data_IF_392865093898
#
_entry.id   IF_392865093898
#
_cell.length_a   1.000
_cell.length_b   1.000
_cell.length_c   1.000
_cell.angle_alpha   90.00
_cell.angle_beta   90.00
_cell.angle_gamma   90.00
#
_symmetry.space_group_name_H-M   'P 1'
#
loop_
_entity.id
_entity.type
_entity.pdbx_description
1 polymer ?
#
# COMPACT_ATOMS: atom_id res chain seq x y z
N UNK A 1 21.45 30.80 -67.89
CA UNK A 1 20.29 30.17 -66.96
C UNK A 1 20.87 29.03 -66.40
N UNK A 2 20.26 28.62 -65.04
CA UNK A 2 20.40 27.64 -64.91
C UNK A 2 21.88 27.26 -63.86
N UNK A 3 21.59 27.57 -63.07
CA UNK A 3 21.99 26.84 -61.44
C UNK A 3 21.48 26.55 -60.46
N UNK A 4 21.55 25.42 -59.97
CA UNK A 4 21.19 24.18 -59.43
C UNK A 4 20.79 24.45 -58.12
N UNK A 5 20.20 24.52 -56.98
CA UNK A 5 19.84 23.64 -55.84
C UNK A 5 18.85 24.95 -55.11
N UNK A 6 18.01 24.61 -54.42
CA UNK A 6 18.19 23.48 -53.07
C UNK A 6 16.45 23.03 -52.91
N UNK A 7 16.16 21.46 -53.30
CA UNK A 7 15.16 21.01 -51.99
C UNK A 7 15.20 21.04 -50.76
N UNK A 8 14.39 22.06 -50.02
CA UNK A 8 14.03 22.38 -48.49
C UNK A 8 12.99 21.37 -48.18
N UNK A 9 12.42 19.99 -48.29
CA UNK A 9 11.46 19.42 -47.64
C UNK A 9 11.32 19.50 -46.25
N UNK A 10 11.00 20.65 -45.29
CA UNK A 10 10.89 20.91 -43.62
C UNK A 10 9.80 19.41 -43.48
N UNK A 11 10.59 18.34 -43.13
CA UNK A 11 9.58 17.38 -42.30
C UNK A 11 9.68 17.88 -41.00
N UNK A 12 8.55 18.12 -40.28
CA UNK A 12 8.38 18.44 -39.06
C UNK A 12 8.17 17.26 -38.59
N UNK A 13 8.64 16.67 -38.11
CA UNK A 13 8.73 15.45 -37.17
C UNK A 13 7.50 15.27 -36.07
N UNK A 14 6.76 15.35 -35.78
CA UNK A 14 5.77 14.90 -34.28
C UNK A 14 6.78 14.33 -33.41
N UNK A 15 7.33 14.82 -32.16
CA UNK A 15 7.90 14.20 -31.78
C UNK A 15 6.92 14.15 -29.97
N UNK A 16 5.44 13.19 -31.02
CA UNK A 16 4.71 12.84 -29.49
C UNK A 16 5.31 12.12 -28.53
N UNK A 17 6.43 12.56 -27.48
CA UNK A 17 6.54 12.10 -26.50
C UNK A 17 5.55 11.48 -25.92
N UNK A 18 5.35 10.51 -25.71
CA UNK A 18 4.40 9.94 -24.97
C UNK A 18 4.59 9.83 -23.36
N UNK A 19 4.50 10.73 -23.01
CA UNK A 19 4.14 11.07 -21.64
C UNK A 19 3.01 9.75 -20.85
N UNK A 20 4.16 8.64 -20.45
CA UNK A 20 3.31 7.65 -19.38
C UNK A 20 2.92 9.11 -18.44
N UNK A 21 1.72 8.81 -18.15
CA UNK A 21 0.90 9.28 -16.93
C UNK A 21 1.31 8.03 -15.62
N UNK A 22 2.20 8.54 -15.28
CA UNK A 22 2.22 7.04 -13.78
C UNK A 22 1.28 7.06 -12.93
N UNK A 23 0.02 6.69 -12.95
CA UNK A 23 -1.04 6.90 -11.63
C UNK A 23 -0.20 7.11 -10.86
N UNK A 24 -0.74 8.56 -9.89
CA UNK A 24 -0.28 9.18 -9.02
C UNK A 24 -0.67 7.90 -7.77
N UNK A 25 0.14 7.47 -7.22
CA UNK A 25 -0.36 6.82 -5.91
C UNK A 25 -0.89 7.17 -4.71
N UNK A 26 -2.24 7.06 -5.16
CA UNK A 26 -3.39 7.11 -3.60
C UNK A 26 -3.05 6.74 -2.84
N UNK A 27 -2.24 7.59 -1.78
CA UNK A 27 -2.17 7.05 -0.09
C UNK A 27 -2.94 7.26 0.64
N UNK A 28 -4.04 8.07 0.47
CA UNK A 28 -5.02 8.42 1.18
C UNK A 28 -6.34 7.29 0.70
N UNK A 29 -6.23 6.45 -0.25
CA UNK A 29 -6.91 5.59 -0.91
C UNK A 29 -6.64 4.40 -0.07
N UNK A 30 -5.33 4.21 -0.50
CA UNK A 30 -4.66 2.63 0.17
C UNK A 30 -5.32 3.12 1.50
N UNK A 31 -4.43 3.95 2.78
CA UNK A 31 -4.92 3.96 3.76
C UNK A 31 -6.09 3.47 4.69
N UNK A 32 -7.53 3.93 3.59
CA UNK A 32 -8.81 3.86 3.77
C UNK A 32 -9.27 2.67 3.15
N UNK A 33 -8.53 1.72 2.39
CA UNK A 33 -8.68 0.62 1.86
C UNK A 33 -8.05 -0.66 3.62
N UNK A 34 -7.06 -0.04 3.82
CA UNK A 34 -6.46 -1.10 5.11
C UNK A 34 -7.55 -0.40 5.92
N UNK A 35 -8.39 0.12 6.67
CA UNK A 35 -8.68 0.89 7.08
C UNK A 35 -9.87 -0.26 7.31
N UNK A 36 -10.92 -0.53 6.19
CA UNK A 36 -12.19 -1.36 5.60
C UNK A 36 -11.51 -2.60 5.91
N UNK A 37 -10.17 -2.91 5.28
CA UNK A 37 -9.52 -4.23 5.63
C UNK A 37 -9.61 -4.78 6.55
N UNK A 38 -8.71 -4.40 7.88
CA UNK A 38 -8.40 -4.56 8.98
C UNK A 38 -9.76 -4.78 9.73
N UNK A 39 -11.14 -4.12 9.38
CA UNK A 39 -12.44 -4.36 10.34
C UNK A 39 -12.74 -5.80 9.56
N UNK A 40 -12.91 -5.62 8.49
CA UNK A 40 -12.91 -7.55 7.57
C UNK A 40 -11.86 -8.41 8.26
N UNK A 41 -11.14 -8.05 8.20
CA UNK A 41 -10.57 -9.49 9.02
C UNK A 41 -11.38 -9.72 10.64
N UNK A 42 -11.36 -9.00 11.04
CA UNK A 42 -11.89 -8.62 12.56
C UNK A 42 -13.03 -9.83 12.81
N UNK A 43 -14.59 -9.13 11.48
CA UNK A 43 -15.42 -9.58 11.17
C UNK A 43 -15.64 -11.09 10.94
N UNK A 44 -14.73 -11.35 9.69
CA UNK A 44 -14.34 -12.26 9.42
C UNK A 44 -13.61 -13.71 10.34
N UNK A 45 -13.00 -13.04 11.16
CA UNK A 45 -12.50 -13.56 12.15
C UNK A 45 -13.80 -14.17 13.64
N UNK A 46 -14.54 -13.26 13.47
CA UNK A 46 -15.80 -13.39 14.21
C UNK A 46 -16.99 -14.63 13.88
N UNK A 47 -16.92 -14.86 12.25
CA UNK A 47 -18.12 -15.01 11.85
C UNK A 47 -17.23 -16.86 11.57
N UNK A 48 -15.64 -16.90 11.79
CA UNK A 48 -15.04 -18.11 12.14
C UNK A 48 -14.61 -18.51 10.09
N UNK A 49 -14.59 -17.77 9.46
CA UNK A 49 -14.37 -17.46 8.01
C UNK A 49 -12.73 -17.50 8.17
N UNK A 50 -12.03 -18.36 8.60
CA UNK A 50 -10.68 -18.34 8.59
C UNK A 50 -9.87 -18.12 7.55
N UNK A 51 -10.57 -18.80 6.11
CA UNK A 51 -9.94 -18.38 4.64
C UNK A 51 -9.89 -16.96 4.26
N UNK A 52 -11.02 -16.86 4.35
CA UNK A 52 -11.07 -15.19 4.03
C UNK A 52 -10.74 -14.33 4.69
N UNK A 53 -10.58 -14.37 5.63
CA UNK A 53 -9.74 -13.62 6.92
C UNK A 53 -8.18 -13.56 6.70
N UNK A 54 -7.97 -15.30 6.30
CA UNK A 54 -6.23 -15.48 6.22
C UNK A 54 -6.03 -14.47 4.50
N UNK A 55 -6.87 -14.61 3.94
CA UNK A 55 -6.43 -13.80 2.48
C UNK A 55 -6.24 -12.17 2.72
N UNK A 56 -7.43 -11.93 3.32
CA UNK A 56 -7.10 -9.98 3.67
C UNK A 56 -6.03 -10.26 4.77
N UNK A 57 -5.79 -10.21 5.80
CA UNK A 57 -4.54 -10.40 6.48
C UNK A 57 -3.22 -10.73 5.56
N UNK A 58 -2.99 -11.80 4.48
CA UNK A 58 -2.31 -11.54 3.55
C UNK A 58 -1.84 -10.04 2.76
N UNK A 59 -3.18 -10.11 2.73
CA UNK A 59 -2.98 -8.31 1.50
C UNK A 59 -2.83 -6.98 2.46
N UNK A 60 -3.37 -7.27 4.12
CA UNK A 60 -2.69 -6.27 4.62
C UNK A 60 -1.05 -5.92 5.06
N UNK A 61 -0.60 -7.19 4.71
CA UNK A 61 1.21 -6.89 5.07
C UNK A 61 1.36 -6.92 3.60
N UNK A 62 1.11 -6.89 2.32
CA UNK A 62 1.06 -6.48 1.34
C UNK A 62 1.39 -4.69 0.90
N UNK A 63 0.18 -4.60 1.42
CA UNK A 63 -0.56 -2.81 1.72
C UNK A 63 0.97 -2.34 2.99
N UNK A 64 1.39 -2.78 3.73
CA UNK A 64 2.07 -2.23 4.16
C UNK A 64 3.34 -2.34 3.55
N UNK A 65 3.71 -3.35 2.94
CA UNK A 65 4.99 -2.93 2.28
C UNK A 65 5.11 -1.82 1.24
N UNK A 66 3.93 -0.91 0.82
CA UNK A 66 3.51 -0.11 -0.40
C UNK A 66 3.73 0.80 0.57
N UNK A 67 3.52 1.40 1.71
CA UNK A 67 3.36 2.41 2.46
C UNK A 67 5.25 2.32 2.93
N UNK A 68 5.65 0.91 3.26
CA UNK A 68 6.96 1.26 3.66
C UNK A 68 8.02 1.80 2.63
N UNK A 69 7.90 1.18 1.11
CA UNK A 69 8.27 1.79 -0.19
C UNK A 69 7.96 3.39 0.27
N UNK A 70 6.43 3.93 -0.09
CA UNK A 70 6.50 5.70 -0.29
C UNK A 70 7.24 6.11 0.93
N UNK A 71 7.11 5.84 2.09
CA UNK A 71 8.05 6.74 3.12
C UNK A 71 9.74 6.61 2.82
N UNK A 72 10.07 5.18 2.74
CA UNK A 72 11.22 5.04 2.22
C UNK A 72 12.00 6.15 0.66
N UNK A 73 11.31 6.23 -0.30
CA UNK A 73 11.36 6.71 -0.78
C UNK A 73 10.98 8.68 -0.49
N UNK A 74 10.17 8.61 0.14
CA UNK A 74 10.35 9.95 1.00
C UNK A 74 11.44 10.51 1.70
N UNK A 75 12.09 9.62 2.32
CA UNK A 75 13.30 9.36 3.02
C UNK A 75 13.86 10.27 4.57
N UNK A 76 12.68 11.39 4.65
CA UNK A 76 12.61 12.36 5.64
C UNK A 76 11.72 11.33 7.03
N UNK A 77 11.62 9.98 6.62
CA UNK A 77 10.11 9.52 7.82
C UNK A 77 10.81 8.31 8.47
N UNK A 78 11.94 8.01 8.62
CA UNK A 78 12.61 6.55 8.99
C UNK A 78 11.38 5.94 10.03
N UNK A 79 11.13 6.64 11.25
CA UNK A 79 10.01 5.96 11.41
C UNK A 79 8.93 5.77 11.30
N UNK A 80 8.50 5.97 10.24
CA UNK A 80 6.74 5.41 9.00
C UNK A 80 7.84 4.31 8.19
N UNK A 81 8.71 4.14 7.84
CA UNK A 81 9.23 3.22 7.57
C UNK A 81 9.51 2.16 8.29
N UNK A 82 9.81 1.92 10.06
CA UNK A 82 10.04 1.37 10.48
C UNK A 82 8.63 1.14 11.36
N UNK A 83 7.91 1.33 11.32
CA UNK A 83 6.43 1.33 11.51
C UNK A 83 5.79 0.62 10.60
N UNK A 84 5.64 1.06 9.33
CA UNK A 84 5.39 -0.02 8.38
C UNK A 84 5.84 -1.84 8.79
N UNK A 85 7.10 -1.86 8.54
CA UNK A 85 7.66 -3.03 8.81
C UNK A 85 6.95 -3.62 9.94
N UNK A 86 7.05 -2.97 11.39
CA UNK A 86 6.04 -3.41 12.58
C UNK A 86 4.74 -4.14 11.89
N UNK A 87 3.97 -3.14 11.01
CA UNK A 87 2.56 -3.85 10.65
C UNK A 87 2.76 -4.96 9.73
N UNK A 88 3.62 -5.21 8.85
CA UNK A 88 4.08 -6.55 8.16
C UNK A 88 4.05 -7.54 8.88
N UNK A 89 4.75 -7.42 10.58
CA UNK A 89 5.18 -8.26 11.34
C UNK A 89 3.34 -8.89 12.25
N UNK A 90 2.75 -7.46 12.26
CA UNK A 90 1.28 -7.64 12.98
C UNK A 90 0.39 -8.91 11.82
N UNK A 91 0.28 -7.91 10.79
CA UNK A 91 -0.47 -8.88 9.87
C UNK A 91 0.65 -10.37 9.46
N UNK A 92 1.61 -10.77 9.89
CA UNK A 92 2.15 -11.99 9.21
C UNK A 92 1.35 -12.77 10.92
N UNK A 93 1.48 -11.98 11.94
CA UNK A 93 1.20 -12.66 13.32
C UNK A 93 -0.36 -13.04 13.14
N UNK A 94 -1.61 -12.25 12.67
CA UNK A 94 -2.77 -13.00 12.33
C UNK A 94 -2.54 -14.03 11.37
N UNK A 95 -1.91 -13.93 10.11
CA UNK A 95 -1.90 -15.05 9.29
C UNK A 95 -1.33 -16.44 9.86
N UNK A 96 -0.14 -16.81 11.08
CA UNK A 96 -0.02 -17.61 11.91
C UNK A 96 -1.07 -18.24 12.71
N UNK A 97 -1.50 -17.12 13.85
CA UNK A 97 -2.80 -17.76 14.34
C UNK A 97 -3.79 -18.64 13.76
N UNK A 98 -4.45 -17.87 12.37
CA UNK A 98 -5.52 -17.89 11.48
C UNK A 98 -5.18 -20.15 11.05
N UNK A 99 -3.57 -19.60 10.88
CA UNK A 99 -3.22 -20.96 10.11
C UNK A 99 -3.34 -22.11 11.15
N UNK A 100 -2.76 -21.80 12.28
CA UNK A 100 -2.79 -22.99 13.64
C UNK A 100 -4.35 -22.85 13.94
N UNK A 101 -5.26 -22.76 13.89
CA UNK A 101 -6.50 -22.94 14.02
C UNK A 101 -7.05 -22.13 15.03
N UNK A 102 -6.48 -21.18 15.83
CA UNK A 102 -6.66 -20.25 16.74
C UNK A 102 -6.99 -18.96 16.35
N UNK A 103 -8.40 -19.05 16.19
CA UNK A 103 -9.32 -18.19 16.20
C UNK A 103 -9.21 -16.58 17.33
N UNK A 104 -8.91 -17.59 18.56
CA UNK A 104 -8.55 -16.69 19.40
C UNK A 104 -7.35 -15.51 19.43
N UNK A 105 -6.66 -16.15 18.97
CA UNK A 105 -5.39 -15.47 19.17
C UNK A 105 -5.30 -14.48 17.54
N UNK A 106 -5.81 -14.98 16.17
CA UNK A 106 -5.96 -14.15 16.07
C UNK A 106 -6.96 -13.27 16.09
N UNK A 107 -8.27 -13.22 16.53
CA UNK A 107 -8.88 -11.90 17.76
C UNK A 107 -7.97 -11.17 18.12
N UNK A 108 -7.10 -11.05 18.89
CA UNK A 108 -6.34 -10.71 19.75
C UNK A 108 -5.64 -9.82 18.67
N UNK A 109 -4.61 -10.61 17.91
CA UNK A 109 -3.49 -10.28 16.89
C UNK A 109 -4.18 -9.11 15.87
N UNK A 110 -5.57 -9.49 15.66
CA UNK A 110 -6.42 -8.21 14.55
C UNK A 110 -6.51 -7.23 15.67
N UNK A 111 -7.31 -7.46 16.59
CA UNK A 111 -7.50 -5.98 17.85
C UNK A 111 -6.27 -5.02 17.76
N UNK A 112 -4.76 -5.59 18.37
CA UNK A 112 -4.23 -4.95 18.66
C UNK A 112 -3.04 -4.52 17.15
N UNK A 113 -3.60 -4.43 15.93
CA UNK A 113 -3.56 -3.93 14.99
C UNK A 113 -4.34 -2.93 14.50
N UNK A 114 -5.13 -2.99 15.12
CA UNK A 114 -5.97 -1.81 14.75
C UNK A 114 -5.58 -0.31 15.43
N UNK A 115 -5.81 -1.30 17.22
CA UNK A 115 -5.43 -0.15 18.32
C UNK A 115 -4.09 0.85 17.95
N UNK A 116 -3.18 0.79 17.15
CA UNK A 116 -1.70 1.30 16.88
C UNK A 116 -1.51 2.61 15.89
N UNK A 117 -2.85 1.99 15.22
CA UNK A 117 -2.81 2.83 13.90
C UNK A 117 -2.66 4.61 14.20
N UNK A 118 -3.61 5.44 15.48
CA UNK A 118 -3.00 6.73 15.47
C UNK A 118 -1.58 7.07 15.92
N UNK A 119 -1.45 6.34 17.24
CA UNK A 119 0.05 6.65 18.01
C UNK A 119 1.10 5.81 16.76
N UNK A 120 1.18 4.94 15.84
CA UNK A 120 2.02 5.23 15.15
C UNK A 120 1.97 5.40 13.66
N UNK A 121 1.39 6.28 12.97
CA UNK A 121 1.26 7.22 12.01
C UNK A 121 0.22 7.96 12.00
N UNK A 122 -0.55 7.81 12.60
CA UNK A 122 -1.88 8.79 12.04
C UNK A 122 -1.50 10.51 13.20
N UNK A 123 -1.29 10.45 13.91
CA UNK A 123 -0.55 11.78 14.40
C UNK A 123 0.50 12.44 14.34
N UNK A 124 0.87 11.78 13.31
CA UNK A 124 2.09 12.66 12.86
C UNK A 124 2.06 12.64 10.84
N UNK A 125 1.56 11.60 10.71
CA UNK A 125 1.65 11.15 9.02
C UNK A 125 0.20 11.20 7.87
N UNK A 126 -0.70 11.35 9.25
CA UNK A 126 -2.17 11.75 8.69
C UNK A 126 -2.51 13.34 8.19
N UNK A 127 -2.62 13.73 6.72
CA UNK A 127 -2.82 14.57 6.35
C UNK A 127 -4.06 15.56 6.95
N UNK A 128 -4.27 16.71 7.65
CA UNK A 128 -4.98 17.35 8.14
C UNK A 128 -6.27 17.89 7.57
#
# INVERSE_FOLDING_TARGET
MGTQKWAFALALSLICGVAFAEAEFDFEELMNDVETKIQNVQNNIAAKDAATAATQAKELQEQFKLVEGFFQKRGDAPDAVHNSQEYQGKAQSIQSALAAGDLDAAAVAANDFSKQCRGACHDKYKPL
#
